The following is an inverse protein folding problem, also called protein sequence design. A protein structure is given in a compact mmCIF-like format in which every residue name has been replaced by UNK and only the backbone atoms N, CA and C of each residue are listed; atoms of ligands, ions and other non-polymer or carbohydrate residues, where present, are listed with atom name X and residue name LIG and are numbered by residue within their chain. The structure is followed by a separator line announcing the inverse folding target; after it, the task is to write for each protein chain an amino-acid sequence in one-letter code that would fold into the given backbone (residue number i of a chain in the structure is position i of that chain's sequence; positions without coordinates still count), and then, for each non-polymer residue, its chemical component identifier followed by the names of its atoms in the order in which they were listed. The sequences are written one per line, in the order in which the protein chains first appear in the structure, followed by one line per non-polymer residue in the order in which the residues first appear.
data_IF_009561647108
#
_entry.id   IF_009561647108
#
_cell.length_a   1.000
_cell.length_b   1.000
_cell.length_c   1.000
_cell.angle_alpha   90.00
_cell.angle_beta   90.00
_cell.angle_gamma   90.00
#
_symmetry.space_group_name_H-M   'P 1'
#
loop_
_entity.id
_entity.type
_entity.pdbx_description
1 polymer ?
#
# COMPACT_ATOMS: atom_id res chain seq x y z
N UNK A 1 2.71 -7.01 29.99
CA UNK A 1 2.90 -5.66 29.83
C UNK A 1 1.19 -5.47 30.14
N UNK A 2 1.06 -4.59 30.85
CA UNK A 2 0.17 -3.77 31.80
C UNK A 2 -0.85 -3.04 30.99
N UNK A 3 -2.33 -3.00 30.75
CA UNK A 3 -2.49 -2.72 29.71
C UNK A 3 -2.85 -0.76 29.83
N UNK A 4 -2.26 -0.39 30.95
CA UNK A 4 -2.31 1.17 31.64
C UNK A 4 -0.54 1.52 30.56
N UNK A 5 0.23 0.55 30.41
CA UNK A 5 1.72 1.13 29.63
C UNK A 5 1.79 0.87 27.97
N UNK A 6 0.73 0.00 27.63
CA UNK A 6 0.59 0.18 26.36
C UNK A 6 -0.20 1.50 26.15
N UNK A 7 -1.02 1.89 26.51
CA UNK A 7 -2.24 2.85 26.40
C UNK A 7 -1.43 4.40 26.62
N UNK A 8 -0.30 4.26 26.69
CA UNK A 8 0.85 5.55 27.20
C UNK A 8 1.50 5.34 25.90
N UNK A 9 2.38 4.38 25.69
CA UNK A 9 3.20 3.86 24.36
C UNK A 9 2.50 4.20 23.04
N UNK A 10 1.61 3.71 22.84
CA UNK A 10 1.05 4.21 21.68
C UNK A 10 1.06 5.90 21.00
N UNK A 11 0.59 6.62 21.81
CA UNK A 11 0.40 7.84 21.70
C UNK A 11 2.01 8.63 21.93
N UNK A 12 2.98 8.00 22.22
CA UNK A 12 4.26 8.19 21.99
C UNK A 12 4.56 7.98 20.83
N UNK A 13 4.46 6.75 20.31
CA UNK A 13 4.76 6.22 19.15
C UNK A 13 4.36 6.80 17.89
N UNK A 14 2.99 7.18 18.08
CA UNK A 14 2.76 8.19 16.87
C UNK A 14 3.46 9.44 16.84
N UNK A 15 3.81 10.39 18.24
CA UNK A 15 4.36 11.53 18.26
C UNK A 15 5.62 11.40 17.75
N UNK A 16 6.59 9.86 17.77
CA UNK A 16 7.81 9.81 17.39
C UNK A 16 8.03 9.20 15.97
N UNK A 17 6.82 8.77 15.40
CA UNK A 17 6.50 9.06 13.96
C UNK A 17 6.33 10.33 13.37
N UNK A 18 5.44 11.11 13.80
CA UNK A 18 4.90 12.27 14.06
C UNK A 18 6.46 13.34 13.37
N UNK A 19 7.14 13.20 14.71
CA UNK A 19 8.49 13.74 14.60
C UNK A 19 9.13 14.01 13.51
N UNK A 20 9.46 12.32 13.04
CA UNK A 20 9.99 11.95 12.00
C UNK A 20 9.52 12.90 10.47
N UNK A 21 8.24 12.99 10.21
CA UNK A 21 7.57 13.71 9.14
C UNK A 21 7.37 14.67 9.26
N UNK A 22 7.30 15.39 10.33
CA UNK A 22 6.98 16.54 10.80
C UNK A 22 7.96 17.84 10.18
N UNK A 23 9.13 17.96 10.07
CA UNK A 23 10.00 18.24 9.16
C UNK A 23 9.19 19.33 7.67
N UNK A 24 8.92 18.31 7.50
CA UNK A 24 8.47 18.25 5.56
C UNK A 24 7.15 19.55 5.80
N UNK A 25 6.78 19.75 6.44
CA UNK A 25 5.48 20.34 6.92
C UNK A 25 5.51 21.71 8.10
N UNK A 26 5.18 22.76 7.70
CA UNK A 26 4.34 23.81 8.64
C UNK A 26 3.50 23.53 9.92
N UNK A 27 4.20 24.05 11.28
CA UNK A 27 3.70 23.49 12.31
C UNK A 27 2.41 23.09 12.61
N UNK A 28 1.51 24.19 11.69
CA UNK A 28 -0.20 23.86 12.19
C UNK A 28 -0.67 23.06 11.08
N UNK A 29 0.15 22.25 10.08
CA UNK A 29 -0.06 21.29 9.00
C UNK A 29 0.14 20.28 9.82
N UNK A 30 1.33 19.93 10.77
CA UNK A 30 2.32 18.95 11.45
C UNK A 30 1.12 18.61 12.23
N UNK A 31 0.91 19.72 13.24
CA UNK A 31 -0.22 19.24 14.28
C UNK A 31 -1.95 18.80 13.91
N UNK A 32 -2.34 19.52 12.59
CA UNK A 32 -3.21 18.10 11.50
C UNK A 32 -3.23 17.15 11.15
N UNK A 33 -2.36 16.55 10.59
CA UNK A 33 -1.64 15.41 10.13
C UNK A 33 -1.28 14.71 11.57
N UNK A 34 -1.31 15.06 12.78
CA UNK A 34 -0.95 14.41 14.03
C UNK A 34 -2.94 14.41 14.66
N UNK A 35 -3.26 14.94 14.88
CA UNK A 35 -4.76 15.26 15.26
C UNK A 35 -5.83 14.30 13.97
N UNK A 36 -5.56 14.17 12.95
CA UNK A 36 -6.45 13.17 11.98
C UNK A 36 -5.24 12.35 12.33
N UNK A 37 -4.63 11.64 12.06
CA UNK A 37 -3.94 10.31 12.49
C UNK A 37 -4.40 9.72 13.64
N UNK A 38 -4.38 10.40 15.28
CA UNK A 38 -4.94 9.54 16.18
C UNK A 38 -6.42 9.67 16.14
N UNK A 39 -7.04 10.67 15.38
CA UNK A 39 -8.67 10.28 15.70
C UNK A 39 -9.27 9.38 14.90
N UNK A 40 -8.39 9.21 13.68
CA UNK A 40 -8.79 7.82 12.51
C UNK A 40 -8.81 6.79 12.90
N UNK A 41 -7.74 6.50 14.00
CA UNK A 41 -7.20 5.05 14.49
C UNK A 41 -8.31 5.06 15.51
N UNK A 42 -8.40 5.58 16.02
CA UNK A 42 -9.42 5.97 17.81
C UNK A 42 -10.68 5.82 16.97
N UNK A 43 -11.50 5.93 16.36
CA UNK A 43 -12.19 5.83 15.74
C UNK A 43 -12.66 4.85 14.47
N UNK A 44 -11.83 4.85 14.36
CA UNK A 44 -11.81 3.85 12.75
C UNK A 44 -12.48 4.29 11.99
N UNK A 45 -12.40 5.89 11.91
CA UNK A 45 -13.28 6.51 10.51
C UNK A 45 -12.82 7.47 10.17
N UNK A 46 -12.75 8.31 8.83
CA UNK A 46 -12.55 9.41 8.09
C UNK A 46 -13.35 10.75 8.35
N UNK A 47 -14.22 10.78 9.12
CA UNK A 47 -15.13 11.92 8.67
C UNK A 47 -14.75 12.51 10.33
N UNK A 48 -15.10 14.31 9.85
CA UNK A 48 -14.25 14.80 10.51
C UNK A 48 -15.02 15.40 11.95
N UNK A 49 -16.67 14.71 11.57
CA UNK A 49 -17.21 14.79 13.19
C UNK A 49 -16.54 13.88 14.21
N UNK A 50 -16.36 12.47 13.77
CA UNK A 50 -15.58 11.17 14.79
C UNK A 50 -14.33 11.70 15.06
N UNK A 51 -13.39 12.41 14.38
CA UNK A 51 -12.30 12.96 14.70
C UNK A 51 -12.30 13.63 15.27
N UNK A 52 -12.83 14.97 15.25
CA UNK A 52 -13.41 16.07 16.66
C UNK A 52 -13.82 15.38 17.89
N UNK A 53 -14.70 14.13 17.81
CA UNK A 53 -14.85 13.83 18.85
C UNK A 53 -13.56 12.86 20.02
N UNK A 54 -13.10 12.28 18.98
CA UNK A 54 -11.75 11.73 19.05
C UNK A 54 -10.73 12.37 20.19
N UNK A 55 -10.91 13.84 19.52
CA UNK A 55 -9.67 15.04 20.25
C UNK A 55 -10.02 15.26 21.59
N UNK A 56 -11.82 15.44 21.95
CA UNK A 56 -11.83 16.08 23.31
C UNK A 56 -11.34 16.91 23.53
N UNK A 57 -11.16 18.31 22.68
CA UNK A 57 -10.71 19.16 23.24
C UNK A 57 -11.39 20.22 23.63
N UNK A 58 -10.77 21.45 24.55
CA UNK A 58 -11.86 22.00 25.62
C UNK A 58 -12.46 23.06 24.30
N UNK A 59 -12.40 23.82 23.24
CA UNK A 59 -12.60 24.45 21.99
C UNK A 59 -13.73 23.64 21.65
N UNK A 60 -14.84 24.33 21.22
CA UNK A 60 -15.98 23.75 20.88
C UNK A 60 -15.91 23.19 19.84
N UNK A 61 -16.89 21.84 19.81
CA UNK A 61 -16.45 21.10 18.22
C UNK A 61 -16.46 21.56 17.08
N UNK A 62 -17.28 22.44 16.73
CA UNK A 62 -17.73 23.49 15.38
C UNK A 62 -16.22 24.43 15.56
N UNK A 63 -15.07 24.85 16.22
CA UNK A 63 -14.06 25.44 16.01
C UNK A 63 -13.22 24.40 15.48
N UNK A 64 -13.34 23.53 16.66
CA UNK A 64 -12.28 21.92 16.00
C UNK A 64 -12.54 21.71 14.42
N UNK A 65 -13.89 21.35 14.11
CA UNK A 65 -14.21 21.01 12.96
C UNK A 65 -13.45 22.01 11.68
N UNK A 66 -14.06 23.28 12.22
CA UNK A 66 -13.82 24.45 11.22
C UNK A 66 -11.69 24.38 11.35
N UNK A 67 -11.45 24.47 12.19
CA UNK A 67 -9.61 24.68 12.17
C UNK A 67 -8.95 23.32 11.20
N UNK A 68 -9.98 22.00 11.16
CA UNK A 68 -9.65 21.00 10.65
C UNK A 68 -9.85 20.56 8.98
N UNK A 69 -10.41 21.52 9.03
CA UNK A 69 -11.48 22.19 7.70
C UNK A 69 -10.78 22.72 6.95
N UNK A 70 -10.02 24.05 6.92
CA UNK A 70 -9.41 24.89 7.07
C UNK A 70 -7.63 24.25 6.50
N UNK A 71 -7.13 23.18 7.48
CA UNK A 71 -5.87 22.71 7.00
C UNK A 71 -6.09 21.43 5.75
N UNK A 72 -7.34 20.95 6.00
CA UNK A 72 -7.58 19.71 4.33
C UNK A 72 -6.45 20.50 2.95
N UNK A 73 -6.87 21.91 3.13
CA UNK A 73 -6.42 23.01 1.80
C UNK A 73 -5.25 23.64 1.70
N UNK A 74 -4.63 22.70 2.96
CA UNK A 74 -3.00 23.42 2.74
C UNK A 74 -1.97 22.90 1.50
N UNK A 75 -1.36 23.73 1.13
CA UNK A 75 -0.70 23.57 -0.48
C UNK A 75 0.28 22.54 -0.09
N UNK A 76 0.18 21.23 -1.21
CA UNK A 76 1.66 20.54 -0.50
C UNK A 76 1.46 19.91 0.37
N UNK A 77 0.03 19.30 1.01
CA UNK A 77 -0.13 18.45 1.93
C UNK A 77 -0.07 16.83 1.11
N UNK A 78 -0.90 16.59 0.14
CA UNK A 78 -0.95 15.34 -0.54
C UNK A 78 0.06 14.96 -1.07
N UNK A 79 1.06 15.89 -1.66
CA UNK A 79 2.30 15.63 -2.64
C UNK A 79 3.91 15.40 -1.49
N UNK A 80 3.64 16.33 -0.30
CA UNK A 80 4.53 16.25 0.70
C UNK A 80 4.01 15.06 1.70
N UNK A 81 3.32 14.41 1.95
CA UNK A 81 2.49 13.39 2.66
C UNK A 81 2.96 12.02 2.08
N UNK A 82 2.82 11.88 0.43
CA UNK A 82 3.22 11.20 -0.67
C UNK A 82 4.60 10.94 -0.61
N UNK A 83 5.50 11.99 -0.43
CA UNK A 83 7.25 11.98 -0.84
C UNK A 83 7.49 11.30 0.66
N UNK A 84 6.88 11.93 1.76
CA UNK A 84 7.20 11.64 3.09
C UNK A 84 7.07 9.98 3.25
N UNK A 85 6.16 9.23 2.84
CA UNK A 85 5.86 7.87 3.21
C UNK A 85 6.77 7.44 2.43
N UNK A 86 6.51 7.80 1.33
CA UNK A 86 7.72 7.03 0.39
C UNK A 86 8.96 6.99 0.93
N UNK A 87 9.63 7.70 1.54
CA UNK A 87 11.05 7.89 1.56
C UNK A 87 11.00 7.57 2.77
N UNK A 88 10.40 7.22 4.01
CA UNK A 88 10.23 6.16 5.09
C UNK A 88 9.90 4.68 4.99
N UNK A 89 9.18 4.42 3.93
CA UNK A 89 8.89 2.89 3.07
C UNK A 89 10.33 2.71 2.23
N UNK A 90 11.21 3.71 1.79
CA UNK A 90 12.07 3.46 0.53
C UNK A 90 12.87 2.62 1.39
N UNK A 91 13.65 2.68 2.64
CA UNK A 91 14.24 2.29 3.64
C UNK A 91 14.26 0.77 4.05
N UNK A 92 13.15 0.48 3.73
CA UNK A 92 12.78 -0.86 3.85
C UNK A 92 13.29 -2.12 2.56
N UNK A 93 12.88 -0.90 1.36
CA UNK A 93 13.45 -1.45 0.31
C UNK A 93 14.42 -1.84 -0.07
N UNK A 94 14.95 -3.29 -0.45
CA UNK A 94 16.24 -3.53 -1.39
C UNK A 94 15.99 -4.09 -2.14
N UNK A 95 17.10 -4.63 -3.17
CA UNK A 95 16.99 -5.14 -4.71
C UNK A 95 15.63 -6.02 -4.58
N UNK A 96 15.99 -7.63 -4.18
CA UNK A 96 15.01 -8.66 -4.62
C UNK A 96 13.65 -7.98 -3.56
N UNK A 97 13.40 -6.40 -2.76
CA UNK A 97 11.61 -6.58 -3.06
C UNK A 97 10.89 -5.96 -3.70
N UNK A 98 9.68 -6.64 -3.72
CA UNK A 98 8.56 -6.63 -4.37
C UNK A 98 8.03 -5.16 -4.17
N UNK A 99 7.70 -4.34 -5.45
CA UNK A 99 6.42 -3.38 -5.47
C UNK A 99 5.58 -3.50 -5.68
N UNK A 100 4.44 -3.82 -5.81
CA UNK A 100 3.16 -4.37 -5.74
C UNK A 100 2.35 -3.54 -5.98
N UNK A 101 1.93 -2.60 -7.21
CA UNK A 101 1.18 -1.79 -7.67
C UNK A 101 -0.45 -2.67 -8.09
N UNK A 102 -1.54 -2.27 -7.83
CA UNK A 102 -2.84 -2.77 -7.74
C UNK A 102 -3.86 -1.58 -7.93
N UNK A 103 -4.49 -1.55 -8.88
CA UNK A 103 -5.57 -0.57 -9.28
C UNK A 103 -6.56 -0.74 -8.61
N UNK A 104 -7.75 0.11 -8.07
CA UNK A 104 -8.37 -0.50 -7.11
C UNK A 104 -9.90 0.78 -7.55
N UNK A 105 -11.22 0.69 -7.95
CA UNK A 105 -12.01 1.09 -7.44
C UNK A 105 -11.84 2.31 -5.93
N UNK A 106 -12.69 3.06 -5.92
CA UNK A 106 -13.19 4.02 -4.67
C UNK A 106 -14.59 4.46 -5.02
N UNK A 107 -15.32 3.50 -4.36
CA UNK A 107 -17.01 3.73 -4.46
C UNK A 107 -17.07 4.99 -3.48
N UNK A 108 -18.47 5.63 -4.59
CA UNK A 108 -19.15 6.23 -3.77
C UNK A 108 -20.40 6.27 -4.05
N UNK A 109 -21.20 5.31 -3.72
CA UNK A 109 -22.85 5.03 -4.24
C UNK A 109 -23.57 5.94 -4.02
N UNK A 110 -23.71 6.69 -2.93
CA UNK A 110 -24.48 7.73 -2.44
C UNK A 110 -24.03 9.03 -2.83
N UNK A 111 -22.88 9.38 -3.52
CA UNK A 111 -22.34 10.42 -4.24
C UNK A 111 -22.87 10.88 -5.36
N UNK A 112 -23.12 12.66 -5.48
CA UNK A 112 -24.17 13.15 -6.88
C UNK A 112 -23.30 14.52 -6.95
N UNK A 113 -22.84 14.83 -6.45
CA UNK A 113 -22.39 16.34 -6.25
C UNK A 113 -20.71 16.29 -6.33
N UNK A 114 -20.06 15.13 -5.38
CA UNK A 114 -18.00 15.20 -5.63
C UNK A 114 -17.88 16.09 -6.79
N UNK A 115 -16.98 16.52 -7.06
CA UNK A 115 -15.74 17.32 -7.77
C UNK A 115 -15.38 15.90 -8.96
N UNK A 116 -15.78 16.25 -9.55
CA UNK A 116 -14.81 15.07 -10.84
C UNK A 116 -15.35 14.00 -10.32
N UNK A 117 -16.54 12.98 -10.30
CA UNK A 117 -17.14 12.12 -10.15
C UNK A 117 -17.28 10.98 -10.67
N UNK A 118 -16.83 10.35 -11.07
CA UNK A 118 -16.96 9.55 -12.28
C UNK A 118 -17.33 8.01 -12.58
N UNK A 119 -17.76 8.01 -13.85
CA UNK A 119 -18.00 5.85 -13.83
C UNK A 119 -16.82 5.50 -13.36
N UNK A 120 -16.70 4.11 -12.38
CA UNK A 120 -15.49 3.49 -12.17
C UNK A 120 -16.31 1.77 -12.20
N UNK A 121 -15.08 0.83 -12.86
CA UNK A 121 -15.19 -0.34 -12.96
C UNK A 121 -15.33 -1.17 -11.62
N UNK A 122 -17.12 -1.86 -11.75
CA UNK A 122 -16.85 -2.65 -9.70
C UNK A 122 -16.22 -3.74 -10.24
N UNK A 123 -15.38 -4.23 -9.72
CA UNK A 123 -14.77 -5.25 -10.06
C UNK A 123 -14.58 -6.74 -9.09
N UNK A 124 -15.75 -6.02 -8.22
CA UNK A 124 -16.56 -7.85 -7.76
C UNK A 124 -17.62 -8.08 -8.68
N UNK A 125 -18.22 -6.90 -9.42
CA UNK A 125 -19.33 -7.38 -10.47
C UNK A 125 -19.25 -7.77 -11.42
N UNK A 126 -17.98 -6.81 -12.08
CA UNK A 126 -17.37 -7.48 -13.50
C UNK A 126 -18.23 -6.78 -14.41
N UNK A 127 -18.95 -5.33 -13.94
CA UNK A 127 -19.20 -4.16 -14.42
C UNK A 127 -19.33 -3.15 -14.62
N UNK A 128 -19.08 -2.21 -15.15
CA UNK A 128 -19.33 -0.07 -14.95
C UNK A 128 -20.59 0.29 -14.37
N UNK A 129 -21.64 -0.63 -14.80
CA UNK A 129 -23.20 0.37 -14.20
C UNK A 129 -23.31 1.53 -13.60
N UNK A 130 -23.83 1.92 -12.70
CA UNK A 130 -24.27 2.90 -12.15
C UNK A 130 -23.06 3.59 -10.87
N UNK A 131 -22.23 2.64 -10.99
CA UNK A 131 -20.87 3.40 -9.55
C UNK A 131 -20.42 4.22 -10.23
N UNK A 132 -20.71 5.43 -9.54
CA UNK A 132 -19.71 5.91 -9.39
C UNK A 132 -18.48 6.36 -8.07
N UNK A 133 -17.56 6.89 -8.67
CA UNK A 133 -16.59 6.95 -7.31
C UNK A 133 -15.33 7.54 -7.94
N UNK A 134 -13.74 7.33 -7.64
CA UNK A 134 -13.09 7.40 -8.09
C UNK A 134 -11.57 6.11 -8.48
N UNK A 135 -10.69 6.30 -8.99
CA UNK A 135 -9.96 5.21 -9.08
C UNK A 135 -8.41 5.45 -8.39
N UNK A 136 -8.12 4.66 -7.80
CA UNK A 136 -6.78 4.66 -6.84
C UNK A 136 -5.72 3.79 -7.35
N UNK A 137 -4.54 3.80 -7.62
CA UNK A 137 -3.17 2.68 -7.26
C UNK A 137 -2.78 2.55 -5.69
N UNK A 138 -2.67 1.39 -5.47
CA UNK A 138 -1.65 1.49 -3.82
C UNK A 138 -0.60 1.28 -4.53
N UNK A 139 0.63 1.37 -3.62
CA UNK A 139 1.81 0.52 -3.94
C UNK A 139 2.49 0.28 -2.73
N UNK A 140 2.64 -1.50 -2.61
CA UNK A 140 3.21 -1.73 -1.64
C UNK A 140 3.98 -2.75 -1.76
N UNK A 141 5.15 -2.05 -1.01
CA UNK A 141 6.59 -2.99 -0.74
C UNK A 141 6.15 -4.31 0.25
N UNK A 142 6.81 -5.55 -0.42
CA UNK A 142 6.64 -7.05 0.71
C UNK A 142 8.08 -7.62 0.00
N UNK A 143 8.39 -8.69 1.01
CA UNK A 143 9.31 -9.63 1.02
C UNK A 143 8.53 -10.62 -0.17
N UNK A 144 9.29 -11.75 -0.69
CA UNK A 144 8.43 -12.96 -1.24
C UNK A 144 7.58 -13.65 -0.52
N UNK A 145 6.70 -13.80 -0.80
CA UNK A 145 5.84 -14.98 0.07
C UNK A 145 4.81 -13.75 0.96
N UNK A 146 4.73 -12.47 0.49
CA UNK A 146 3.83 -11.37 0.82
C UNK A 146 4.18 -11.16 2.30
N UNK A 147 5.62 -11.57 3.23
CA UNK A 147 6.09 -11.11 4.17
C UNK A 147 6.11 -9.63 4.63
N UNK A 148 5.67 -9.10 5.68
CA UNK A 148 5.92 -7.64 5.98
C UNK A 148 5.87 -6.81 5.25
N UNK A 149 4.52 -7.14 4.40
CA UNK A 149 3.79 -5.68 3.02
C UNK A 149 4.21 -4.20 4.18
N UNK A 150 4.25 -3.33 3.26
CA UNK A 150 4.92 -1.72 3.53
C UNK A 150 4.16 -1.24 2.72
N UNK A 151 3.17 -0.69 3.52
CA UNK A 151 2.33 1.04 2.44
C UNK A 151 3.34 1.59 1.78
N UNK A 152 3.89 1.91 0.34
CA UNK A 152 4.46 3.30 -0.45
C UNK A 152 4.03 4.32 -0.52
N UNK A 153 2.31 4.06 -1.05
CA UNK A 153 1.76 5.41 -1.88
C UNK A 153 0.63 4.89 -1.86
N UNK A 154 -0.71 5.75 -2.30
CA UNK A 154 -1.69 5.74 -2.78
C UNK A 154 -1.84 6.82 -3.28
N UNK A 155 -2.61 7.10 -4.90
CA UNK A 155 -2.58 7.66 -5.36
C UNK A 155 -4.14 7.97 -5.97
N UNK A 156 -4.97 8.51 -5.99
CA UNK A 156 -5.96 8.78 -6.48
C UNK A 156 -6.35 9.61 -7.92
N UNK A 157 -7.29 8.89 -8.83
CA UNK A 157 -7.62 9.84 -9.74
C UNK A 157 -9.14 9.58 -10.19
N UNK A 158 -9.52 10.73 -11.37
CA UNK A 158 -10.26 10.46 -11.72
C UNK A 158 -10.65 10.71 -13.52
N UNK A 159 -11.00 9.95 -14.46
CA UNK A 159 -11.00 10.22 -15.44
C UNK A 159 -12.24 11.74 -16.51
N UNK A 160 -12.66 12.20 -15.23
CA UNK A 160 -13.54 13.02 -15.41
C UNK A 160 -12.59 14.51 -14.98
N UNK A 161 -11.44 14.55 -14.55
CA UNK A 161 -10.23 15.59 -13.66
C UNK A 161 -9.57 16.36 -14.85
N UNK A 162 -9.31 17.80 -14.56
CA UNK A 162 -8.74 18.13 -15.51
C UNK A 162 -7.03 18.44 -15.75
N UNK A 163 -6.72 17.65 -16.32
CA UNK A 163 -4.95 17.09 -16.49
C UNK A 163 -4.86 15.32 -15.86
N UNK A 164 -6.15 14.67 -16.03
CA UNK A 164 -6.31 13.18 -16.03
C UNK A 164 -5.80 13.26 -17.88
N UNK A 165 -4.70 12.56 -17.85
CA UNK A 165 -4.18 11.83 -19.37
C UNK A 165 -4.41 10.57 -19.71
N UNK A 166 -3.79 9.68 -18.62
CA UNK A 166 -4.62 8.00 -18.99
C UNK A 166 -3.65 7.20 -17.40
N UNK A 167 -4.61 6.06 -17.24
CA UNK A 167 -4.36 5.64 -16.05
C UNK A 167 -2.95 5.26 -15.62
N UNK A 168 -2.15 4.56 -17.00
CA UNK A 168 -0.93 4.68 -17.33
C UNK A 168 0.24 5.86 -16.76
N UNK A 169 0.47 7.08 -17.13
CA UNK A 169 0.75 8.16 -16.84
C UNK A 169 0.23 8.20 -15.19
N UNK A 170 -1.12 8.08 -14.67
CA UNK A 170 -1.10 7.90 -13.07
C UNK A 170 -0.38 7.05 -11.89
N UNK A 171 -0.24 5.79 -13.01
CA UNK A 171 0.78 4.68 -12.36
C UNK A 171 2.17 4.87 -12.24
N UNK A 172 2.78 5.60 -13.67
CA UNK A 172 3.93 5.75 -14.09
C UNK A 172 4.35 6.67 -12.77
N UNK A 173 3.41 8.02 -12.43
CA UNK A 173 3.62 8.75 -11.62
C UNK A 173 3.77 8.45 -10.33
N UNK A 174 3.66 7.21 -9.60
CA UNK A 174 3.67 6.66 -8.80
C UNK A 174 5.19 5.53 -8.86
N UNK A 175 5.40 4.84 -10.27
CA UNK A 175 6.70 4.35 -10.02
C UNK A 175 7.80 5.70 -10.06
N UNK A 176 7.93 6.74 -10.40
CA UNK A 176 8.78 7.87 -10.74
C UNK A 176 8.90 7.91 -9.15
N UNK A 177 7.66 8.31 -8.31
CA UNK A 177 7.64 8.77 -7.12
C UNK A 177 9.00 7.58 -6.33
N UNK A 178 8.46 6.49 -6.06
CA UNK A 178 9.00 4.82 -5.46
C UNK A 178 10.42 5.06 -6.01
N UNK A 179 10.98 5.17 -7.44
CA UNK A 179 12.09 4.72 -7.84
C UNK A 179 12.63 5.75 -7.37
N UNK A 180 12.81 7.13 -7.28
CA UNK A 180 13.55 8.31 -6.84
C UNK A 180 14.16 7.92 -5.55
N UNK A 181 12.95 7.86 -4.47
CA UNK A 181 13.11 7.18 -3.23
C UNK A 181 13.83 6.04 -3.03
N UNK A 182 13.93 5.05 -3.63
CA UNK A 182 14.27 3.64 -3.36
C UNK A 182 15.90 3.51 -4.40
N UNK A 183 15.66 4.68 -4.66
CA UNK A 183 17.36 4.90 -5.69
C UNK A 183 17.29 3.47 -6.98
N UNK A 184 16.07 3.11 -7.41
CA UNK A 184 15.78 2.23 -8.38
C UNK A 184 15.97 0.83 -7.87
N UNK A 185 15.70 0.89 -6.47
CA UNK A 185 15.89 -0.34 -6.20
C UNK A 185 14.08 -0.90 -6.07
N UNK A 186 14.18 -2.43 -5.98
CA UNK A 186 12.99 -2.70 -6.08
C UNK A 186 12.71 -3.63 -7.58
N UNK A 187 11.65 -4.78 -7.43
CA UNK A 187 10.53 -5.41 -8.45
C UNK A 187 9.50 -4.75 -8.48
N UNK A 188 9.26 -4.34 -9.55
CA UNK A 188 7.75 -3.84 -9.63
C UNK A 188 7.19 -4.81 -10.38
N UNK A 189 5.84 -5.49 -9.50
CA UNK A 189 4.73 -6.10 -10.32
C UNK A 189 3.80 -6.01 -10.51
N UNK A 190 2.95 -5.85 -11.70
CA UNK A 190 2.03 -5.29 -11.75
C UNK A 190 0.74 -6.78 -12.43
N UNK A 191 -0.40 -6.23 -12.20
CA UNK A 191 -1.14 -7.56 -13.47
C UNK A 191 -1.19 -7.39 -15.01
N UNK A 192 -2.24 -7.89 -15.47
CA UNK A 192 -2.58 -7.76 -16.97
C UNK A 192 -2.71 -5.86 -17.04
N UNK A 193 -3.47 -5.05 -15.75
CA UNK A 193 -3.41 -3.84 -16.35
C UNK A 193 -1.70 -3.07 -16.74
N UNK A 194 -0.74 -3.75 -16.56
CA UNK A 194 0.46 -3.04 -16.54
C UNK A 194 1.37 -3.50 -18.23
N UNK A 195 0.39 -4.55 -18.84
CA UNK A 195 0.31 -4.84 -20.30
C UNK A 195 0.12 -3.73 -21.12
N UNK A 196 1.10 -2.72 -21.41
CA UNK A 196 1.05 -1.63 -22.01
C UNK A 196 2.54 -1.32 -22.73
N UNK A 197 2.70 -0.84 -23.61
CA UNK A 197 3.88 -0.89 -24.55
C UNK A 197 4.56 0.26 -24.05
N UNK A 198 3.91 1.05 -23.95
CA UNK A 198 4.39 2.66 -23.27
C UNK A 198 5.03 2.37 -21.68
N UNK A 199 4.10 1.77 -21.08
CA UNK A 199 4.59 1.04 -19.64
C UNK A 199 5.98 0.17 -19.68
N UNK A 200 5.78 -0.27 -20.65
CA UNK A 200 7.52 -1.27 -20.74
C UNK A 200 8.58 -0.47 -21.07
N UNK A 201 8.35 0.92 -22.01
CA UNK A 201 9.26 1.84 -22.76
C UNK A 201 10.14 2.43 -21.30
N UNK A 202 9.03 2.89 -20.56
CA UNK A 202 9.25 3.95 -19.31
C UNK A 202 9.82 2.87 -18.25
N UNK A 203 9.73 1.42 -18.11
CA UNK A 203 10.35 1.03 -17.13
C UNK A 203 11.70 0.67 -17.91
N UNK A 204 11.89 0.18 -19.39
CA UNK A 204 13.26 0.01 -18.93
C UNK A 204 13.96 1.26 -19.30
N UNK A 205 13.29 2.43 -19.89
CA UNK A 205 14.53 3.68 -19.96
C UNK A 205 15.17 3.81 -18.38
N UNK A 206 14.12 3.48 -17.59
CA UNK A 206 14.19 3.81 -15.74
C UNK A 206 15.59 2.96 -15.54
N UNK A 207 15.56 2.24 -16.03
CA UNK A 207 16.37 0.80 -15.47
C UNK A 207 15.92 0.04 -14.41
N UNK A 208 14.51 -0.68 -14.80
CA UNK A 208 13.77 -0.48 -13.21
C UNK A 208 13.04 -2.52 -13.53
N UNK A 209 13.38 -3.21 -12.53
CA UNK A 209 13.56 -4.09 -12.64
C UNK A 209 11.82 -4.69 -12.40
N UNK A 210 10.81 -5.35 -13.31
CA UNK A 210 9.55 -5.87 -13.44
C UNK A 210 9.27 -6.99 -13.62
N UNK A 211 8.13 -7.24 -12.83
CA UNK A 211 6.71 -8.73 -13.24
C UNK A 211 6.11 -8.15 -13.68
N UNK A 212 5.29 -8.01 -15.51
CA UNK A 212 4.13 -8.38 -15.24
C UNK A 212 3.31 -9.17 -16.06
N UNK A 213 1.94 -9.81 -15.82
CA UNK A 213 1.32 -10.69 -16.31
C UNK A 213 0.66 -9.84 -17.79
N UNK A 214 1.22 -10.98 -18.73
CA UNK A 214 0.63 -10.50 -20.33
C UNK A 214 -0.84 -11.29 -21.18
N UNK A 215 -1.58 -9.83 -21.71
CA UNK A 215 -2.75 -10.26 -22.20
C UNK A 215 -2.02 -11.01 -23.40
N UNK A 216 -3.04 -11.58 -24.07
CA UNK A 216 -2.66 -11.93 -25.18
C UNK A 216 -1.89 -10.67 -26.71
N UNK A 217 -0.76 -11.09 -26.75
CA UNK A 217 -0.19 -10.12 -27.68
C UNK A 217 1.15 -11.21 -28.51
N UNK A 218 1.44 -10.04 -29.99
CA UNK A 218 2.76 -10.78 -30.44
C UNK A 218 3.71 -10.52 -29.95
N UNK A 219 4.46 -11.61 -29.86
CA UNK A 219 6.28 -11.22 -29.52
C UNK A 219 7.06 -11.99 -30.39
N UNK A 220 8.13 -11.64 -30.50
CA UNK A 220 9.43 -12.10 -31.50
C UNK A 220 10.23 -12.53 -30.68
N UNK A 221 9.67 -14.12 -30.81
CA UNK A 221 11.30 -15.34 -30.18
C UNK A 221 11.59 -15.90 -31.69
N UNK A 222 13.15 -16.06 -31.19
CA UNK A 222 13.88 -16.29 -32.30
C UNK A 222 13.81 -15.16 -33.77
N UNK A 223 13.50 -16.09 -34.77
CA UNK A 223 13.71 -15.17 -35.97
C UNK A 223 12.21 -15.00 -36.76
N UNK A 224 10.67 -15.83 -35.65
CA UNK A 224 9.56 -15.76 -35.80
C UNK A 224 8.95 -14.67 -34.68
N UNK A 225 7.56 -14.22 -35.39
CA UNK A 225 6.92 -13.39 -34.42
C UNK A 225 5.69 -13.85 -34.64
N UNK A 226 5.51 -14.68 -33.08
CA UNK A 226 3.89 -15.37 -32.82
C UNK A 226 3.33 -14.59 -31.86
N UNK A 227 1.92 -15.64 -31.26
CA UNK A 227 1.15 -15.10 -30.06
C UNK A 227 1.86 -15.74 -28.89
N UNK A 228 2.12 -14.60 -27.85
CA UNK A 228 2.54 -15.45 -26.30
C UNK A 228 1.39 -16.80 -25.81
N UNK A 229 0.48 -17.02 -26.35
CA UNK A 229 -0.03 -17.89 -25.55
C UNK A 229 0.45 -19.18 -26.54
N UNK A 230 0.58 -19.14 -28.12
CA UNK A 230 1.46 -20.40 -28.59
C UNK A 230 2.36 -20.86 -27.87
N UNK A 231 3.26 -19.79 -27.95
CA UNK A 231 4.83 -20.18 -27.11
C UNK A 231 4.54 -20.43 -25.72
N UNK A 232 3.56 -20.25 -25.07
CA UNK A 232 3.24 -21.01 -23.96
C UNK A 232 2.94 -22.18 -23.69
N UNK A 233 1.96 -22.58 -24.78
CA UNK A 233 1.50 -23.95 -24.70
C UNK A 233 2.52 -24.64 -25.24
N UNK A 234 3.62 -24.46 -25.98
CA UNK A 234 5.05 -25.14 -26.70
C UNK A 234 6.23 -25.31 -25.33
N UNK A 235 6.04 -23.92 -24.34
CA UNK A 235 7.21 -24.10 -23.55
C UNK A 235 7.23 -25.33 -22.81
N UNK A 236 8.66 -25.74 -22.77
CA UNK A 236 9.08 -26.79 -21.34
C UNK A 236 8.79 -26.45 -20.21
N UNK A 237 8.45 -26.98 -19.42
CA UNK A 237 8.47 -26.81 -17.79
C UNK A 237 9.04 -27.84 -17.29
N UNK A 238 10.59 -27.27 -16.69
CA UNK A 238 11.42 -28.06 -16.57
C UNK A 238 10.88 -28.20 -14.57
N UNK A 239 10.72 -27.10 -13.96
CA UNK A 239 10.43 -26.50 -12.83
C UNK A 239 9.29 -26.95 -12.39
N UNK A 240 9.38 -27.15 -10.64
CA UNK A 240 7.83 -27.63 -10.40
C UNK A 240 8.11 -27.31 -9.19
N UNK A 241 6.73 -26.55 -8.65
CA UNK A 241 6.70 -26.73 -6.59
C UNK A 241 5.11 -26.88 -6.58
N UNK A 242 4.93 -27.11 -5.15
CA UNK A 242 3.77 -26.93 -4.44
C UNK A 242 3.42 -25.12 -3.95
N UNK A 243 2.26 -24.96 -4.25
CA UNK A 243 1.93 -23.72 -3.93
C UNK A 243 0.91 -24.23 -3.08
N UNK A 244 0.72 -23.74 -1.51
CA UNK A 244 -0.27 -23.03 -0.47
C UNK A 244 -1.24 -22.24 -0.54
N UNK A 245 -2.31 -22.10 -0.80
CA UNK A 245 -3.03 -20.94 -0.97
C UNK A 245 -4.48 -21.39 0.21
N UNK A 246 -5.11 -20.04 0.86
CA UNK A 246 -6.32 -20.18 1.44
C UNK A 246 -7.63 -20.02 0.07
N UNK A 247 -8.27 -20.96 0.43
CA UNK A 247 -9.38 -20.94 -0.33
C UNK A 247 -10.66 -21.20 0.67
N UNK A 248 -11.14 -20.11 0.54
CA UNK A 248 -12.71 -20.22 1.50
C UNK A 248 -12.07 -20.86 3.13
N UNK A 249 -10.99 -20.35 3.35
CA UNK A 249 -10.96 -20.92 4.79
C UNK A 249 -10.18 -22.40 4.59
N UNK A 250 -9.83 -22.97 3.71
CA UNK A 250 -9.07 -24.34 3.48
C UNK A 250 -7.58 -24.09 3.07
N UNK A 251 -6.75 -24.51 3.53
CA UNK A 251 -5.39 -24.61 2.97
C UNK A 251 -5.69 -25.81 1.84
N UNK A 252 -5.41 -24.98 0.39
CA UNK A 252 -5.29 -25.57 -0.57
C UNK A 252 -4.12 -25.76 -1.09
N UNK A 253 -3.58 -26.85 -1.49
CA UNK A 253 -2.14 -27.47 -1.84
C UNK A 253 -2.34 -27.36 -3.95
N UNK A 254 -1.76 -26.66 -5.02
CA UNK A 254 -1.48 -26.27 -6.45
C UNK A 254 -0.22 -26.79 -6.59
N UNK A 255 0.13 -28.22 -7.61
CA UNK A 255 1.51 -28.28 -8.06
C UNK A 255 1.58 -26.95 -9.31
N UNK A 256 2.54 -26.48 -9.07
CA UNK A 256 2.75 -25.37 -10.58
C UNK A 256 4.28 -25.52 -10.82
N UNK A 257 3.89 -25.97 -12.57
CA UNK A 257 4.70 -26.12 -13.56
C UNK A 257 5.47 -24.71 -14.25
N UNK A 258 6.46 -24.65 -14.61
CA UNK A 258 7.19 -23.33 -14.87
C UNK A 258 8.16 -23.38 -15.57
N UNK A 259 8.69 -22.36 -16.86
CA UNK A 259 9.40 -22.56 -17.21
C UNK A 259 9.77 -21.33 -18.18
N UNK A 260 10.38 -21.04 -19.37
CA UNK A 260 10.91 -19.44 -19.90
C UNK A 260 11.07 -19.58 -21.23
N UNK A 261 10.85 -18.97 -21.95
CA UNK A 261 11.35 -18.28 -23.37
C UNK A 261 11.76 -17.11 -23.58
N UNK A 262 13.23 -16.72 -23.78
CA UNK A 262 13.06 -15.51 -24.22
C UNK A 262 12.82 -15.03 -25.54
N UNK A 263 12.27 -13.57 -24.83
CA UNK A 263 11.17 -12.90 -26.16
C UNK A 263 11.81 -11.11 -26.12
N UNK A 264 11.37 -10.83 -27.44
CA UNK A 264 11.45 -9.57 -27.51
C UNK A 264 9.88 -8.65 -28.16
N UNK A 265 9.60 -7.55 -27.38
CA UNK A 265 8.29 -7.29 -27.85
C UNK A 265 8.51 -6.53 -29.27
N UNK A 266 7.31 -6.57 -30.25
CA UNK A 266 7.89 -6.28 -31.46
C UNK A 266 8.02 -4.85 -31.53
N UNK A 267 7.85 -3.65 -30.88
CA UNK A 267 7.72 -2.52 -30.64
C UNK A 267 9.24 -1.44 -29.69
N UNK A 268 9.65 -2.99 -29.23
CA UNK A 268 10.83 -2.68 -28.64
C UNK A 268 11.85 -3.99 -29.06
N UNK A 269 12.30 -3.57 -30.35
CA UNK A 269 13.11 -5.27 -30.36
C UNK A 269 14.62 -5.42 -30.16
N UNK A 270 14.87 -4.31 -29.96
CA UNK A 270 16.47 -4.23 -28.86
C UNK A 270 16.71 -4.77 -28.00
N UNK A 271 15.62 -5.23 -26.88
CA UNK A 271 15.51 -5.51 -25.55
C UNK A 271 15.27 -6.96 -25.06
N UNK A 272 15.97 -7.78 -25.50
CA UNK A 272 15.92 -9.25 -24.57
C UNK A 272 14.77 -8.92 -23.45
N UNK A 273 13.97 -9.90 -23.16
CA UNK A 273 12.95 -9.48 -21.85
C UNK A 273 12.83 -11.48 -21.98
N UNK A 274 12.28 -11.89 -20.84
CA UNK A 274 11.80 -13.57 -20.14
C UNK A 274 10.61 -13.60 -19.96
N UNK A 275 9.66 -13.90 -20.77
CA UNK A 275 8.65 -14.58 -20.95
C UNK A 275 8.86 -15.90 -19.86
N UNK A 276 8.15 -16.05 -18.27
CA UNK A 276 7.97 -16.99 -17.79
C UNK A 276 7.23 -17.56 -17.95
N UNK A 277 6.04 -19.04 -18.48
CA UNK A 277 5.33 -19.60 -18.33
C UNK A 277 4.64 -20.50 -17.21
N UNK A 278 3.70 -20.33 -16.65
CA UNK A 278 3.27 -20.88 -15.26
C UNK A 278 2.26 -21.61 -15.70
N UNK A 279 2.21 -22.80 -15.51
CA UNK A 279 0.73 -24.22 -15.33
C UNK A 279 0.68 -24.04 -14.12
N UNK A 280 -0.80 -24.78 -14.23
CA UNK A 280 -1.56 -25.15 -12.78
C UNK A 280 -2.62 -24.08 -11.81
N UNK A 281 -2.74 -22.94 -12.15
CA UNK A 281 -3.61 -22.31 -11.83
C UNK A 281 -4.81 -21.94 -12.26
N UNK A 282 -5.15 -22.65 -13.66
CA UNK A 282 -5.96 -22.71 -14.41
C UNK A 282 -5.95 -23.41 -15.71
N UNK A 283 -6.54 -23.47 -16.21
CA UNK A 283 -6.90 -23.53 -17.73
C UNK A 283 -5.84 -23.78 -18.62
N UNK A 284 -5.40 -22.36 -18.48
CA UNK A 284 -4.53 -21.59 -19.91
C UNK A 284 -3.48 -21.24 -18.75
N UNK A 285 -2.16 -21.10 -19.50
CA UNK A 285 -0.89 -21.19 -18.90
C UNK A 285 -0.87 -19.56 -18.49
N UNK A 286 -0.17 -19.04 -17.54
CA UNK A 286 -0.26 -17.59 -16.98
C UNK A 286 1.22 -17.21 -17.43
N UNK A 287 1.43 -15.94 -18.28
CA UNK A 287 2.67 -15.41 -18.85
C UNK A 287 3.00 -14.29 -18.34
N UNK A 288 4.26 -14.24 -17.76
CA UNK A 288 5.01 -13.12 -16.92
C UNK A 288 5.96 -12.41 -17.66
N UNK A 289 5.72 -11.49 -18.15
CA UNK A 289 7.29 -10.72 -18.49
C UNK A 289 7.69 -10.02 -17.56
N UNK A 290 9.20 -10.03 -17.71
CA UNK A 290 10.54 -9.48 -16.49
C UNK A 290 11.54 -9.50 -17.16
N UNK A 291 12.40 -8.91 -16.81
CA UNK A 291 13.68 -8.40 -17.17
C UNK A 291 14.69 -9.09 -16.33
N UNK A 292 14.23 -10.29 -15.20
CA UNK A 292 15.04 -10.93 -14.17
C UNK A 292 15.69 -12.49 -14.32
N UNK A 293 14.81 -12.78 -15.35
CA UNK A 293 15.16 -14.14 -15.67
C UNK A 293 16.44 -14.38 -16.73
N UNK A 294 17.24 -13.66 -16.80
CA UNK A 294 18.52 -13.98 -16.94
C UNK A 294 19.55 -15.29 -17.02
N UNK A 295 19.42 -15.76 -15.67
CA UNK A 295 19.49 -16.69 -15.42
C UNK A 295 18.63 -17.99 -15.33
N UNK A 296 18.64 -19.11 -16.05
CA UNK A 296 17.41 -19.47 -15.90
C UNK A 296 17.07 -20.97 -14.78
N UNK A 297 17.97 -20.52 -13.76
CA UNK A 297 18.13 -21.28 -12.46
C UNK A 297 16.40 -21.24 -12.29
N UNK A 298 16.23 -22.55 -11.24
CA UNK A 298 14.87 -22.70 -10.72
C UNK A 298 14.79 -22.08 -9.75
N UNK A 299 15.33 -21.27 -9.19
CA UNK A 299 15.70 -20.16 -7.90
C UNK A 299 15.28 -19.16 -8.70
N UNK A 300 15.64 -18.59 -9.83
CA UNK A 300 15.66 -17.40 -10.37
C UNK A 300 14.11 -17.66 -11.26
N UNK A 301 13.84 -18.76 -11.74
CA UNK A 301 12.39 -18.72 -12.20
C UNK A 301 11.28 -18.94 -11.10
N UNK A 302 11.96 -19.48 -10.14
CA UNK A 302 10.85 -19.43 -9.06
C UNK A 302 10.50 -17.91 -8.40
N UNK A 303 11.46 -17.00 -8.08
CA UNK A 303 11.60 -15.83 -8.01
C UNK A 303 10.40 -14.96 -8.50
N UNK A 304 10.41 -15.14 -9.56
CA UNK A 304 9.37 -14.31 -10.63
C UNK A 304 8.15 -15.10 -10.55
N UNK A 305 7.82 -16.10 -10.42
CA UNK A 305 6.25 -16.72 -10.18
C UNK A 305 6.19 -16.31 -8.72
N UNK A 306 6.73 -16.87 -7.39
CA UNK A 306 6.56 -16.34 -6.25
C UNK A 306 6.34 -14.87 -6.28
N UNK A 307 7.07 -14.23 -6.85
CA UNK A 307 6.86 -12.65 -7.29
C UNK A 307 5.51 -12.34 -7.31
N UNK A 308 4.98 -12.72 -8.64
CA UNK A 308 4.17 -12.57 -9.14
C UNK A 308 2.62 -12.84 -8.15
N UNK A 309 3.18 -14.46 -7.74
CA UNK A 309 1.84 -14.65 -6.65
C UNK A 309 1.65 -13.82 -5.63
N UNK A 310 2.51 -13.37 -4.96
CA UNK A 310 2.84 -12.76 -3.98
C UNK A 310 1.63 -11.40 -4.45
N UNK A 311 1.50 -10.88 -5.61
CA UNK A 311 0.38 -9.72 -6.03
C UNK A 311 -0.82 -9.94 -4.76
N UNK A 312 -1.82 -10.85 -5.10
CA UNK A 312 -2.44 -11.07 -3.90
C UNK A 312 -2.54 -10.65 -2.64
N UNK A 313 -1.43 -10.35 -2.05
CA UNK A 313 -1.25 -9.92 -0.51
C UNK A 313 -1.44 -8.39 -0.63
N UNK A 314 -1.09 -7.85 -2.02
CA UNK A 314 -1.61 -6.28 -1.91
C UNK A 314 -3.35 -6.25 -2.04
N UNK A 315 -3.87 -6.61 -2.44
CA UNK A 315 -5.34 -6.46 -2.36
C UNK A 315 -5.90 -7.39 -0.86
N UNK A 316 -5.15 -7.66 -0.25
CA UNK A 316 -5.39 -7.90 1.73
C UNK A 316 -5.67 -6.39 1.90
N UNK A 317 -3.89 -5.67 1.72
CA UNK A 317 -3.95 -4.52 1.64
C UNK A 317 -5.35 -3.33 1.72
N UNK A 318 -5.62 -3.38 0.48
CA UNK A 318 -6.13 -2.61 0.02
C UNK A 318 -7.89 -2.93 1.05
N UNK A 319 -7.93 -3.68 0.62
CA UNK A 319 -9.14 -4.40 1.77
C UNK A 319 -9.25 -3.60 3.30
N UNK A 320 -7.63 -3.86 3.84
CA UNK A 320 -7.50 -3.73 5.10
C UNK A 320 -7.89 -2.29 5.42
N UNK A 321 -7.63 -1.03 4.22
CA UNK A 321 -7.59 0.10 4.30
C UNK A 321 -8.76 0.61 4.10
N UNK A 322 -9.99 -0.07 2.90
CA UNK A 322 -10.81 0.13 3.00
C UNK A 322 -11.82 -0.61 3.99
N UNK A 323 -12.02 -1.28 4.31
CA UNK A 323 -12.52 -1.92 5.55
C UNK A 323 -11.86 -1.12 7.22
N UNK A 324 -10.94 -1.12 7.30
CA UNK A 324 -10.30 -0.69 8.74
C UNK A 324 -10.45 0.67 9.31
N UNK A 325 -10.10 1.75 7.96
CA UNK A 325 -9.90 3.19 7.99
C UNK A 325 -11.17 3.65 7.06
N UNK A 326 -12.27 2.96 6.80
CA UNK A 326 -13.19 3.45 5.76
C UNK A 326 -13.02 4.32 5.01
N UNK A 327 -11.90 3.94 3.90
CA UNK A 327 -11.34 4.95 2.60
C UNK A 327 -12.52 5.75 2.07
N UNK A 328 -13.57 4.80 1.95
CA UNK A 328 -15.01 4.86 1.07
C UNK A 328 -15.54 6.16 1.27
N UNK A 329 -15.43 6.19 2.94
CA UNK A 329 -16.68 7.05 3.83
C UNK A 329 -16.08 8.32 3.84
N UNK A 330 -15.04 8.41 2.80
CA UNK A 330 -14.31 9.69 2.64
C UNK A 330 -15.54 10.77 2.02
N UNK A 331 -16.53 11.55 2.53
CA UNK A 331 -17.06 12.79 1.85
C UNK A 331 -16.79 14.08 1.99
N UNK A 332 -16.12 14.35 0.88
CA UNK A 332 -15.44 15.41 0.75
C UNK A 332 -15.48 16.48 -0.97
N UNK A 333 -16.85 17.42 -1.21
CA UNK A 333 -17.08 17.85 -2.38
C UNK A 333 -16.12 18.17 -3.03
N UNK A 334 -14.87 18.77 -2.55
CA UNK A 334 -13.83 19.34 -3.29
C UNK A 334 -12.47 18.14 -3.61
N UNK A 335 -12.23 18.05 -5.03
CA UNK A 335 -11.53 16.77 -5.28
C UNK A 335 -10.23 16.66 -4.26
N UNK A 336 -9.41 18.20 -4.43
CA UNK A 336 -8.22 18.19 -3.87
C UNK A 336 -7.99 17.78 -2.33
N UNK A 337 -9.25 18.59 -1.77
CA UNK A 337 -9.82 17.62 -0.23
C UNK A 337 -9.56 16.53 -0.12
N UNK A 338 -10.21 15.57 -0.82
CA UNK A 338 -10.51 13.98 -1.12
C UNK A 338 -8.99 13.72 -1.36
N UNK A 339 -7.95 14.01 -2.58
CA UNK A 339 -6.71 13.45 -2.40
C UNK A 339 -5.69 13.43 -1.02
N UNK A 340 -5.96 14.75 -0.55
CA UNK A 340 -5.02 15.12 0.65
C UNK A 340 -5.52 14.00 2.23
N UNK A 341 -6.77 13.98 1.80
CA UNK A 341 -7.26 13.24 3.11
C UNK A 341 -6.91 11.52 2.75
N UNK A 342 -6.78 11.01 1.69
CA UNK A 342 -6.14 9.55 1.01
C UNK A 342 -4.82 9.48 1.33
N UNK A 343 -4.62 10.93 1.42
CA UNK A 343 -2.73 10.89 1.57
C UNK A 343 -2.80 10.70 2.96
N UNK A 344 -3.57 11.26 4.43
CA UNK A 344 -3.51 11.12 5.72
C UNK A 344 -4.09 9.77 6.25
N UNK A 345 -4.83 9.10 5.18
CA UNK A 345 -5.00 7.80 5.34
C UNK A 345 -4.14 6.88 4.91
N UNK A 346 -3.17 6.97 4.34
CA UNK A 346 -2.52 6.65 3.50
C UNK A 346 -0.73 6.39 5.24
N UNK A 347 -0.76 7.66 5.66
CA UNK A 347 0.46 7.72 6.58
C UNK A 347 -0.38 7.28 8.00
N UNK A 348 -1.54 7.25 7.71
CA UNK A 348 -2.07 6.08 9.18
C UNK A 348 -1.94 4.71 9.16
N UNK A 349 -2.59 4.36 7.26
CA UNK A 349 -2.10 2.97 7.52
C UNK A 349 -0.28 2.84 7.42
N UNK A 350 0.09 3.86 6.99
CA UNK A 350 1.96 3.54 7.67
C UNK A 350 2.17 2.66 8.51
N UNK A 351 1.58 4.30 9.47
CA UNK A 351 1.89 3.87 11.29
C UNK A 351 1.64 2.93 11.58
N UNK A 352 0.81 1.68 11.35
CA UNK A 352 -0.17 0.81 12.09
C UNK A 352 0.56 -0.20 11.55
N UNK A 353 0.42 -0.66 10.16
CA UNK A 353 1.25 -1.55 9.08
C UNK A 353 2.85 -1.56 9.32
N UNK A 354 3.20 -0.49 8.86
CA UNK A 354 4.69 -0.27 8.32
C UNK A 354 5.72 0.22 10.01
N UNK A 355 4.81 1.11 11.08
CA UNK A 355 5.47 1.26 12.09
C UNK A 355 5.70 0.97 13.27
N UNK A 356 4.62 0.38 13.09
CA UNK A 356 3.86 -0.77 14.58
C UNK A 356 4.34 -2.16 14.19
N UNK A 357 3.32 -2.54 13.18
CA UNK A 357 3.24 -3.91 13.08
C UNK A 357 4.29 -4.70 12.37
N UNK A 358 5.31 -3.88 11.33
CA UNK A 358 6.00 -4.51 10.66
C UNK A 358 7.49 -4.38 11.42
N UNK A 359 7.86 -3.86 12.34
CA UNK A 359 8.79 -3.29 13.44
C UNK A 359 9.56 -4.42 14.40
N UNK A 360 10.29 -4.91 14.05
CA UNK A 360 11.36 -5.70 15.04
C UNK A 360 11.30 -5.13 16.36
N UNK A 361 11.56 -3.52 16.39
CA UNK A 361 11.15 -2.60 18.00
C UNK A 361 10.15 -2.64 18.76
N UNK A 362 9.45 -2.93 17.63
CA UNK A 362 7.52 -2.74 18.52
C UNK A 362 7.36 -3.77 18.32
N UNK A 363 8.01 -4.81 18.16
CA UNK A 363 6.75 -6.64 18.25
C UNK A 363 6.57 -6.71 19.29
N UNK A 364 7.14 -6.10 20.66
CA UNK A 364 6.51 -6.13 22.03
C UNK A 364 4.74 -5.61 22.21
N UNK A 365 5.30 -4.44 21.58
CA UNK A 365 3.73 -3.48 21.53
C UNK A 365 2.63 -3.49 20.41
N UNK A 366 3.12 -4.13 19.35
CA UNK A 366 2.47 -4.91 18.37
C UNK A 366 1.23 -5.84 18.39
N UNK A 367 1.97 -7.15 19.71
CA UNK A 367 1.49 -8.25 20.02
C UNK A 367 0.51 -7.95 21.14
N UNK A 368 1.04 -6.78 21.93
CA UNK A 368 0.07 -6.53 23.13
C UNK A 368 -1.11 -5.22 22.41
N UNK A 369 -1.50 -5.03 21.53
CA UNK A 369 -1.95 -3.93 20.48
C UNK A 369 -3.00 -5.16 20.06
N UNK A 370 -2.35 -6.16 19.23
CA UNK A 370 -3.12 -7.16 18.26
C UNK A 370 -4.18 -8.02 19.59
N UNK A 371 -3.61 -8.43 20.77
CA UNK A 371 -4.10 -9.13 21.53
C UNK A 371 -5.62 -8.53 22.75
N UNK A 372 -5.42 -7.04 22.55
CA UNK A 372 -6.72 -6.55 22.80
C UNK A 372 -7.88 -5.95 21.95
N UNK A 373 -7.35 -6.84 20.73
CA UNK A 373 -8.88 -6.61 19.40
C UNK A 373 -9.59 -7.77 20.00
N UNK A 374 -9.57 -8.23 21.01
CA UNK A 374 -10.59 -9.50 21.38
C UNK A 374 -10.76 -10.39 20.28
N UNK A 375 -10.21 -11.19 19.28
CA UNK A 375 -10.71 -11.72 18.59
C UNK A 375 -11.16 -12.96 18.43
N UNK A 376 -11.79 -13.41 18.76
CA UNK A 376 -12.80 -14.78 19.16
C UNK A 376 -12.12 -15.76 18.29
N UNK A 377 -11.59 -16.07 17.16
CA UNK A 377 -11.17 -17.28 16.27
C UNK A 377 -9.25 -16.56 16.22
N UNK A 378 -8.51 -15.80 17.37
CA UNK A 378 -7.45 -15.71 17.35
C UNK A 378 -6.94 -14.28 16.03
N UNK A 379 -5.73 -14.03 16.03
CA UNK A 379 -4.86 -13.51 15.30
C UNK A 379 -4.41 -14.03 13.68
N UNK A 380 -4.90 -13.67 12.63
CA UNK A 380 -4.96 -14.11 11.17
C UNK A 380 -2.96 -13.70 11.06
N UNK A 381 -2.55 -14.40 10.43
CA UNK A 381 -1.41 -14.22 9.19
C UNK A 381 -0.88 -12.92 9.23
N UNK A 382 -2.38 -12.44 8.57
CA UNK A 382 -2.51 -11.40 7.82
C UNK A 382 -2.88 -10.55 9.72
N UNK A 383 -2.16 -9.83 10.18
CA UNK A 383 -2.50 -9.48 11.71
C UNK A 383 -3.05 -7.97 12.14
N UNK A 384 -2.89 -7.13 10.68
CA UNK A 384 -3.00 -5.81 10.62
C UNK A 384 -4.45 -5.42 11.12
N UNK A 385 -5.34 -6.04 10.44
CA UNK A 385 -6.87 -6.05 11.41
C UNK A 385 -6.77 -5.78 12.92
N UNK A 386 -6.50 -6.77 13.38
CA UNK A 386 -6.05 -7.02 14.92
C UNK A 386 -5.36 -5.63 15.54
N UNK A 387 -4.32 -5.00 14.92
CA UNK A 387 -3.71 -4.12 14.83
C UNK A 387 -4.53 -3.05 15.37
N UNK A 388 -5.13 -2.91 14.32
CA UNK A 388 -6.42 -1.76 13.80
C UNK A 388 -7.40 -1.45 14.99
N UNK A 389 -7.66 -2.87 15.57
CA UNK A 389 -8.89 -2.74 16.26
C UNK A 389 -8.12 -2.23 17.54
N UNK A 390 -7.24 -3.21 18.23
CA UNK A 390 -6.85 -2.81 19.27
C UNK A 390 -6.24 -1.91 19.69
N UNK A 391 -5.54 -0.66 18.39
CA UNK A 391 -5.23 0.26 18.91
C UNK A 391 -6.15 1.28 18.56
N UNK A 392 -7.49 0.81 18.20
CA UNK A 392 -8.40 1.44 18.48
C UNK A 392 -9.37 1.47 20.20
N UNK A 393 -9.42 0.09 20.63
CA UNK A 393 -9.71 -0.24 21.95
C UNK A 393 -8.91 0.52 22.88
N UNK A 394 -7.23 0.33 22.90
CA UNK A 394 -6.20 0.85 23.89
C UNK A 394 -6.46 2.59 23.78
N UNK A 395 -7.13 3.33 22.47
CA UNK A 395 -7.25 4.81 22.55
C UNK A 395 -8.16 5.05 22.86
N UNK A 396 -9.34 4.28 23.06
CA UNK A 396 -10.69 4.71 23.57
C UNK A 396 -10.57 4.40 25.40
N UNK A 397 -10.16 3.13 25.32
CA UNK A 397 -9.93 2.85 26.83
C UNK A 397 -8.98 4.14 27.79
N UNK A 398 -8.44 4.46 27.04
CA UNK A 398 -7.63 5.65 27.70
C UNK A 398 -8.29 7.14 28.65
N UNK A 399 -9.35 7.23 28.07
CA UNK A 399 -10.06 8.18 28.61
C UNK A 399 -10.10 9.85 28.77
N UNK A 400 -8.17 10.03 28.21
CA UNK A 400 -7.85 11.43 28.76
C UNK A 400 -7.96 12.32 26.94
N UNK A 401 -7.71 13.31 26.94
CA UNK A 401 -7.59 13.84 25.64
C UNK A 401 -6.31 13.94 24.99
N UNK A 402 -6.44 14.17 23.57
CA UNK A 402 -5.27 14.25 22.92
C UNK A 402 -4.80 15.81 22.94
N UNK A 403 -3.44 15.73 23.37
CA UNK A 403 -2.83 17.04 23.62
C UNK A 403 -2.71 18.18 22.19
N UNK A 404 -3.04 16.92 21.28
CA UNK A 404 -2.18 17.45 19.99
C UNK A 404 -0.88 16.94 19.33
N UNK A 405 -0.18 17.09 18.56
CA UNK A 405 1.32 17.23 18.63
C UNK A 405 1.76 18.40 18.03
N UNK A 406 3.03 18.73 18.61
CA UNK A 406 3.96 20.08 18.42
C UNK A 406 5.59 19.57 18.12
N UNK A 407 5.57 19.85 17.04
CA UNK A 407 7.01 19.61 16.26
C UNK A 407 7.92 19.87 16.96
N UNK A 408 7.87 20.88 17.90
CA UNK A 408 9.17 21.66 18.76
C UNK A 408 9.43 20.75 20.14
N UNK A 409 8.36 19.95 20.90
CA UNK A 409 8.27 18.91 21.97
C UNK A 409 8.91 17.68 20.84
N UNK A 410 8.65 17.55 19.93
CA UNK A 410 9.17 16.13 19.60
C UNK A 410 10.95 16.09 18.85
N UNK A 411 11.13 16.98 19.27
CA UNK A 411 12.85 16.71 19.69
C UNK A 411 13.16 16.32 20.88
N UNK A 412 12.83 16.56 22.25
CA UNK A 412 12.90 16.82 22.98
C UNK A 412 13.02 15.03 23.69
N UNK A 413 11.59 14.41 23.13
CA UNK A 413 11.59 13.06 23.57
C UNK A 413 12.52 12.27 22.70
N UNK A 414 12.51 12.54 21.33
CA UNK A 414 13.65 11.66 20.49
C UNK A 414 15.43 11.66 21.31
N UNK A 415 15.73 12.39 21.78
CA UNK A 415 16.88 12.35 22.81
C UNK A 415 16.50 12.20 24.30
N UNK A 416 15.87 11.36 24.47
CA UNK A 416 15.59 11.06 25.50
C UNK A 416 16.56 9.44 25.62
N UNK A 417 17.62 9.27 26.29
CA UNK A 417 18.46 7.68 26.20
C UNK A 417 17.74 6.80 26.19
N UNK A 418 17.72 5.55 25.16
CA UNK A 418 17.11 4.14 25.23
C UNK A 418 17.31 3.98 27.09
N UNK A 419 18.18 3.96 27.39
CA UNK A 419 18.65 3.35 28.84
C UNK A 419 17.76 3.63 29.82
N UNK A 420 17.04 4.65 29.82
CA UNK A 420 15.79 5.26 30.87
C UNK A 420 14.57 3.93 30.61
N UNK A 421 14.41 4.03 29.05
CA UNK A 421 13.14 3.00 28.64
C UNK A 421 13.13 1.62 29.29
N UNK A 422 14.34 1.29 29.36
CA UNK A 422 14.37 -0.76 29.75
C UNK A 422 14.28 -0.49 31.21
N UNK A 423 14.13 0.53 32.17
CA UNK A 423 14.35 0.29 33.85
C UNK A 423 15.58 -0.81 34.20
N UNK A 424 16.56 -0.46 33.25
CA UNK A 424 17.57 -1.08 34.00
C UNK A 424 18.71 -0.01 34.92
N UNK A 425 18.27 0.07 36.36
CA UNK A 425 19.28 0.68 36.98
C UNK A 425 20.47 -0.25 37.14
N UNK A 426 21.67 0.60 36.38
CA UNK A 426 22.84 -0.13 36.49
C UNK A 426 23.36 0.52 38.29
N UNK A 427 23.18 -0.24 38.86
CA UNK A 427 23.88 -0.42 40.20
C UNK A 427 25.21 -0.80 40.29
#
# INVERSE_FOLDING_TARGET
MHDTTIATKLPGQLKAFLGRISPHFSKPVSRFIGDMMYGIMKEKDVKLSSVVRALKEETSPKKVEDRLCRMRSAKGLESGMHDVIAAEGARRVRRGTLIILDPSDVQKPYAKKMEYLAKVWDGSRGDVGDNLGFWGCMAVACESGGRRPVPLHFRLWSADSPGFVSENDEVEGIVRTMSRHTKRRGIYVYDRGGDNIGFYRFLLSEGLDFIVRLKERYVRSWKRTVMCGELAWQCRMPCREVVKFDHHGEEKRATVEFGVVPVRLPDIPDRLLHMVVVRGFGKKPMMLLTTLARNTSRAALWQVVEGYITRWRVEDTIRHVKQSYRLEDIRLFRYGKLKAMAAVVLATVYFSMAWIGNSQKHEAIARSIARMSFRIHGVPDFHFYAIADGASDVLKGRGGRWRGFDPAEAGKEAAAPLFEFFGLNTG
#
